data_IF_288696031011
#
_entry.id   IF_288696031011
#
_cell.length_a   1.000
_cell.length_b   1.000
_cell.length_c   1.000
_cell.angle_alpha   90.00
_cell.angle_beta   90.00
_cell.angle_gamma   90.00
#
_symmetry.space_group_name_H-M   'P 1'
#
loop_
_entity.id
_entity.type
_entity.pdbx_description
1 polymer ?
#
# COMPACT_ATOMS: atom_id res chain seq x y z
N UNK A 1 34.49 9.25 32.03
CA UNK A 1 34.91 9.33 29.95
C UNK A 1 34.19 10.58 29.43
N UNK A 2 34.96 11.09 28.59
CA UNK A 2 34.47 12.68 28.16
C UNK A 2 33.80 12.12 26.66
N UNK A 3 32.91 12.66 26.64
CA UNK A 3 31.29 11.83 25.46
C UNK A 3 31.89 12.77 24.60
N UNK A 4 32.66 12.20 23.16
CA UNK A 4 32.85 12.87 21.64
C UNK A 4 31.92 13.57 21.27
N UNK A 5 31.63 14.98 21.26
CA UNK A 5 30.24 15.76 21.35
C UNK A 5 30.30 15.66 19.56
N UNK A 6 31.01 15.50 18.81
CA UNK A 6 31.50 15.90 17.50
C UNK A 6 30.73 14.20 16.73
N UNK A 7 31.22 12.87 17.26
CA UNK A 7 30.87 11.50 16.96
C UNK A 7 29.33 11.30 17.56
N UNK A 8 29.10 11.96 18.50
CA UNK A 8 27.33 11.80 18.81
C UNK A 8 26.89 12.47 17.92
N UNK A 9 26.71 13.92 17.30
CA UNK A 9 26.71 14.68 16.28
C UNK A 9 26.69 14.10 14.94
N UNK A 10 27.48 13.14 14.66
CA UNK A 10 27.78 12.53 13.28
C UNK A 10 27.05 11.66 13.49
N UNK A 11 26.54 10.74 14.60
CA UNK A 11 25.65 9.17 15.17
C UNK A 11 24.16 9.63 15.13
N UNK A 12 23.82 10.92 15.01
CA UNK A 12 22.92 11.35 15.19
C UNK A 12 22.12 11.83 13.10
N UNK A 13 23.20 12.44 12.73
CA UNK A 13 22.98 12.51 11.23
C UNK A 13 22.84 11.16 10.55
N UNK A 14 23.22 9.87 10.78
CA UNK A 14 23.18 8.57 10.37
C UNK A 14 22.04 8.06 10.70
N UNK A 15 20.89 8.50 11.85
CA UNK A 15 19.69 7.83 12.09
C UNK A 15 18.86 7.64 10.75
N UNK A 16 18.40 6.67 10.92
CA UNK A 16 17.47 6.55 9.69
C UNK A 16 16.55 7.00 9.98
N UNK A 17 16.01 7.13 11.12
CA UNK A 17 14.74 8.60 11.55
C UNK A 17 14.67 9.23 11.51
N UNK A 18 16.09 10.35 11.31
CA UNK A 18 16.33 11.65 10.88
C UNK A 18 16.46 11.82 9.40
N UNK A 19 17.29 10.58 8.85
CA UNK A 19 17.43 10.48 7.79
C UNK A 19 15.45 10.09 6.69
N UNK A 20 15.03 9.12 7.25
CA UNK A 20 13.73 9.17 6.62
C UNK A 20 12.59 9.14 7.96
N UNK A 21 11.78 10.12 8.38
CA UNK A 21 11.22 10.18 9.44
C UNK A 21 9.77 9.81 9.02
N UNK A 22 9.36 9.55 7.91
CA UNK A 22 8.35 9.02 7.37
C UNK A 22 8.27 7.76 6.78
N UNK A 23 9.38 6.94 6.63
CA UNK A 23 9.63 5.84 5.58
C UNK A 23 8.53 4.92 6.22
N UNK A 24 8.39 4.33 7.72
CA UNK A 24 7.22 3.68 8.08
C UNK A 24 5.59 4.40 7.57
N UNK A 25 5.19 5.73 7.43
CA UNK A 25 4.34 5.92 6.87
C UNK A 25 4.17 5.63 5.35
N UNK A 26 5.19 5.84 4.48
CA UNK A 26 5.15 5.98 3.10
C UNK A 26 5.37 4.54 3.09
N UNK A 27 5.63 3.32 3.14
CA UNK A 27 5.73 2.00 2.69
C UNK A 27 4.15 1.76 3.09
N UNK A 28 3.72 2.25 4.24
CA UNK A 28 2.27 1.62 4.47
C UNK A 28 1.22 2.28 3.46
N UNK A 29 1.86 3.60 3.04
CA UNK A 29 0.34 3.99 2.33
C UNK A 29 0.87 3.61 0.66
N UNK A 30 2.19 2.82 0.43
CA UNK A 30 2.81 1.96 -0.77
C UNK A 30 2.12 1.00 -1.09
N UNK A 31 1.90 0.12 0.48
CA UNK A 31 1.52 -1.11 0.72
C UNK A 31 -0.17 -1.01 0.16
N UNK A 32 -0.60 0.03 0.93
CA UNK A 32 -2.44 0.45 0.52
C UNK A 32 -2.57 0.81 -0.53
N UNK A 33 -1.95 1.67 -1.67
CA UNK A 33 -1.59 2.19 -2.96
C UNK A 33 -1.96 0.83 -3.80
N UNK A 34 -0.83 0.00 -3.41
CA UNK A 34 -0.45 -1.62 -4.61
C UNK A 34 -1.90 -2.36 -4.21
N UNK A 35 -2.32 -2.32 -2.94
CA UNK A 35 -3.28 -3.02 -2.38
C UNK A 35 -4.47 -2.65 -3.45
N UNK A 36 -5.46 -1.22 -3.62
CA UNK A 36 -6.45 -0.86 -3.97
C UNK A 36 -6.43 -1.00 -5.67
N UNK A 37 -5.29 -1.04 -6.34
CA UNK A 37 -5.10 -1.07 -7.14
C UNK A 37 -5.37 -1.95 -7.67
N UNK A 38 -4.93 -3.43 -6.98
CA UNK A 38 -4.80 -4.54 -7.54
C UNK A 38 -6.23 -4.90 -7.71
N UNK A 39 -7.09 -4.62 -6.15
CA UNK A 39 -8.14 -4.77 -6.08
C UNK A 39 -9.26 -4.26 -7.25
N UNK A 40 -8.66 -2.88 -7.84
CA UNK A 40 -9.72 -2.50 -8.65
C UNK A 40 -9.27 -3.52 -10.14
N UNK A 41 -8.11 -3.65 -10.45
CA UNK A 41 -7.82 -4.21 -11.67
C UNK A 41 -8.86 -5.90 -11.78
N UNK A 42 -8.93 -6.40 -10.93
CA UNK A 42 -9.77 -7.52 -10.41
C UNK A 42 -11.12 -7.14 -10.66
N UNK A 43 -12.03 -6.25 -10.03
CA UNK A 43 -13.04 -5.86 -9.89
C UNK A 43 -13.56 -5.56 -11.50
N UNK A 44 -12.63 -4.69 -12.41
CA UNK A 44 -12.84 -5.07 -13.98
C UNK A 44 -12.56 -6.21 -14.68
N UNK A 45 -11.61 -6.95 -14.23
CA UNK A 45 -12.02 -8.52 -14.61
C UNK A 45 -13.09 -9.11 -14.34
N UNK A 46 -13.87 -9.03 -13.31
CA UNK A 46 -14.72 -9.65 -13.13
C UNK A 46 -16.30 -8.84 -13.87
N UNK A 47 -16.35 -7.49 -14.40
CA UNK A 47 -17.18 -6.78 -15.14
C UNK A 47 -16.79 -7.20 -15.90
N UNK A 48 -15.91 -7.36 -16.94
CA UNK A 48 -15.53 -7.92 -18.32
C UNK A 48 -16.05 -9.12 -18.35
N UNK A 49 -15.93 -10.34 -17.65
CA UNK A 49 -15.87 -11.93 -17.97
C UNK A 49 -17.52 -11.25 -17.63
N UNK A 50 -18.53 -10.64 -16.84
CA UNK A 50 -19.62 -10.82 -16.84
C UNK A 50 -20.22 -9.94 -18.12
N UNK A 51 -19.55 -9.19 -18.56
CA UNK A 51 -20.01 -8.36 -20.07
C UNK A 51 -19.97 -9.39 -21.48
N UNK A 52 -18.73 -10.42 -21.16
CA UNK A 52 -18.71 -11.42 -21.86
C UNK A 52 -19.95 -12.25 -22.08
N UNK A 53 -21.02 -12.56 -20.80
CA UNK A 53 -22.12 -13.44 -20.39
C UNK A 53 -21.53 -14.47 -20.02
N UNK A 54 -20.36 -14.42 -19.23
CA UNK A 54 -19.67 -15.33 -18.58
C UNK A 54 -20.28 -15.59 -17.31
N UNK A 55 -20.56 -16.87 -16.87
CA UNK A 55 -21.10 -16.93 -15.64
C UNK A 55 -20.04 -16.26 -14.05
N UNK A 56 -20.14 -15.53 -13.64
CA UNK A 56 -19.56 -15.33 -12.29
C UNK A 56 -20.33 -16.01 -10.95
N UNK A 57 -18.36 -16.54 -9.98
CA UNK A 57 -19.38 -17.20 -8.89
C UNK A 57 -19.92 -15.85 -7.82
N UNK A 58 -20.73 -16.56 -6.93
CA UNK A 58 -21.33 -15.71 -6.09
C UNK A 58 -20.45 -14.40 -5.19
N UNK A 59 -18.92 -15.24 -4.91
CA UNK A 59 -17.87 -14.07 -4.14
C UNK A 59 -17.30 -12.74 -4.97
N UNK A 60 -17.67 -13.50 -6.29
CA UNK A 60 -17.30 -12.55 -7.59
C UNK A 60 -18.08 -11.18 -7.63
N UNK A 61 -19.65 -12.19 -7.98
CA UNK A 61 -20.14 -10.98 -8.11
C UNK A 61 -20.56 -9.96 -6.42
N UNK A 62 -20.52 -10.56 -5.35
CA UNK A 62 -20.30 -9.67 -4.23
C UNK A 62 -19.37 -8.66 -3.99
N UNK A 63 -18.42 -9.15 -4.24
CA UNK A 63 -17.34 -8.33 -4.77
C UNK A 63 -17.22 -7.27 -5.84
N UNK A 64 -17.72 -7.62 -7.02
CA UNK A 64 -19.22 -6.48 -7.32
C UNK A 64 -19.36 -5.55 -7.42
N UNK A 65 -20.31 -6.14 -6.51
CA UNK A 65 -21.22 -5.07 -5.83
C UNK A 65 -20.65 -4.05 -5.22
N UNK A 66 -19.86 -4.48 -4.71
CA UNK A 66 -19.19 -3.47 -3.67
C UNK A 66 -18.50 -2.88 -4.16
N UNK A 67 -17.82 -2.46 -5.55
CA UNK A 67 -17.05 -1.53 -6.24
C UNK A 67 -17.01 0.46 -5.61
N UNK A 68 -18.29 0.39 -5.50
CA UNK A 68 -18.41 2.41 -4.91
C UNK A 68 -17.99 2.30 -3.54
N UNK A 69 -17.62 1.10 -3.07
CA UNK A 69 -17.02 1.28 -1.23
C UNK A 69 -15.77 1.04 -1.67
N UNK A 70 -14.92 1.23 -2.52
CA UNK A 70 -13.59 1.06 -2.59
C UNK A 70 -13.17 2.53 -2.77
#
# INVERSE_FOLDING_TARGET
MKVDPDGLLASLIESPVLLKPYASIEDQLEKKATYVQSRLARLQEYEDIANAGLPLTVSQNDARSKIDEV
#
